data_IF_858420618382
#
_entry.id   IF_858420618382
#
_cell.length_a   1.000
_cell.length_b   1.000
_cell.length_c   1.000
_cell.angle_alpha   90.00
_cell.angle_beta   90.00
_cell.angle_gamma   90.00
#
_symmetry.space_group_name_H-M   'P 1'
#
loop_
_entity.id
_entity.type
_entity.pdbx_description
1 polymer ?
#
# COMPACT_ATOMS: atom_id res chain seq x y z
N UNK A 1 -27.36 -12.46 6.48
CA UNK A 1 -26.15 -11.61 6.52
C UNK A 1 -25.01 -11.66 5.93
N UNK A 2 -24.98 -11.66 4.04
CA UNK A 2 -23.98 -11.24 3.55
C UNK A 2 -22.96 -10.57 3.89
N UNK A 3 -21.55 -10.79 3.50
CA UNK A 3 -20.46 -9.90 3.96
C UNK A 3 -20.83 -8.58 3.60
N UNK A 4 -21.57 -8.40 2.15
CA UNK A 4 -21.48 -7.25 1.38
C UNK A 4 -22.37 -6.37 2.51
N UNK A 5 -23.46 -6.95 3.09
CA UNK A 5 -24.39 -5.76 4.27
C UNK A 5 -23.61 -5.55 5.34
N UNK A 6 -22.96 -5.51 5.36
CA UNK A 6 -21.74 -5.54 6.45
C UNK A 6 -20.39 -3.93 6.21
N UNK A 7 -20.93 -3.65 4.56
CA UNK A 7 -19.80 -2.81 4.12
C UNK A 7 -20.83 -1.41 4.13
N UNK A 8 -20.75 -0.13 5.60
CA UNK A 8 -21.03 0.64 5.56
C UNK A 8 -20.10 1.70 4.59
N UNK A 9 -20.56 2.52 4.25
CA UNK A 9 -20.25 3.56 3.47
C UNK A 9 -19.65 4.79 4.00
N UNK A 10 -17.97 4.95 4.39
CA UNK A 10 -18.03 5.75 4.91
C UNK A 10 -18.08 7.33 5.35
N UNK A 11 -18.39 8.01 6.74
CA UNK A 11 -19.31 9.25 6.98
C UNK A 11 -18.19 9.94 6.72
N UNK A 12 -17.07 10.09 7.33
CA UNK A 12 -15.92 11.39 7.46
C UNK A 12 -15.50 12.00 6.05
N UNK A 13 -14.86 12.60 5.96
CA UNK A 13 -14.37 13.10 4.96
C UNK A 13 -12.83 12.95 4.91
N UNK A 14 -12.35 12.25 5.71
CA UNK A 14 -10.96 11.84 5.77
C UNK A 14 -11.14 10.14 5.21
N UNK A 15 -12.32 9.16 5.46
CA UNK A 15 -12.75 8.42 5.16
C UNK A 15 -12.77 8.03 3.26
N UNK A 16 -13.53 9.31 3.44
CA UNK A 16 -14.14 9.17 1.91
C UNK A 16 -12.61 9.71 1.12
N UNK A 17 -11.99 10.98 1.51
CA UNK A 17 -10.34 11.19 0.35
C UNK A 17 -9.62 9.98 0.47
N UNK A 18 -9.80 9.29 1.50
CA UNK A 18 -8.92 7.58 1.78
C UNK A 18 -9.44 6.54 0.07
N UNK A 19 -10.77 6.22 0.22
CA UNK A 19 -11.25 5.72 -1.03
C UNK A 19 -11.12 6.67 -2.34
N UNK A 20 -11.39 7.70 -2.59
CA UNK A 20 -11.19 8.25 -3.71
C UNK A 20 -9.23 8.07 -4.46
N UNK A 21 -8.36 8.45 -3.16
CA UNK A 21 -7.49 8.32 -3.51
C UNK A 21 -6.55 7.14 -4.15
N UNK A 22 -7.35 5.84 -3.74
CA UNK A 22 -7.67 4.20 -4.30
C UNK A 22 -8.14 4.05 -5.69
N UNK A 23 -9.29 4.83 -5.95
CA UNK A 23 -9.91 5.08 -7.09
C UNK A 23 -8.62 5.02 -8.60
N UNK A 24 -9.25 4.36 -9.58
CA UNK A 24 -8.76 5.06 -11.04
C UNK A 24 -8.93 6.15 -11.24
N UNK A 25 -7.81 6.62 -11.71
CA UNK A 25 -7.74 8.29 -12.46
C UNK A 25 -7.06 8.56 -13.56
N UNK A 26 -7.12 9.35 -14.24
CA UNK A 26 -6.96 9.36 -15.89
C UNK A 26 -5.19 10.03 -15.71
N UNK A 27 -4.75 10.89 -14.93
CA UNK A 27 -3.62 10.94 -14.31
C UNK A 27 -3.33 10.01 -12.73
N UNK A 28 -1.79 9.25 -13.51
CA UNK A 28 -1.62 7.89 -12.46
C UNK A 28 -1.33 8.80 -11.33
N UNK A 29 -1.55 8.59 -9.87
CA UNK A 29 -0.41 8.81 -9.23
C UNK A 29 0.56 8.07 -8.51
N UNK A 30 1.80 7.87 -7.92
CA UNK A 30 2.75 7.58 -7.69
C UNK A 30 2.75 6.24 -6.93
N UNK A 31 3.21 5.10 -7.57
CA UNK A 31 2.90 3.68 -6.82
C UNK A 31 4.05 3.46 -5.75
N UNK A 32 2.76 3.40 -4.85
CA UNK A 32 3.51 2.54 -3.60
C UNK A 32 4.01 1.20 -3.51
N UNK A 33 5.21 1.02 -3.16
CA UNK A 33 5.72 -0.93 -3.30
C UNK A 33 5.33 -1.28 -1.58
N UNK A 34 5.40 -2.63 -1.99
CA UNK A 34 4.87 -3.31 -0.30
C UNK A 34 6.64 -4.21 -0.66
N UNK A 35 7.21 -3.95 0.17
CA UNK A 35 8.43 -4.80 0.63
C UNK A 35 8.36 -5.91 1.82
N UNK A 36 8.22 -7.21 1.12
CA UNK A 36 7.73 -8.23 2.06
C UNK A 36 9.24 -9.15 1.88
N UNK A 37 9.52 -9.43 3.58
CA UNK A 37 10.57 -10.46 4.13
C UNK A 37 9.14 -12.18 4.23
N UNK A 38 10.37 -12.65 3.32
CA UNK A 38 9.79 -14.36 3.69
C UNK A 38 10.13 -14.92 4.74
N UNK A 39 9.90 -15.85 5.69
CA UNK A 39 10.07 -17.02 6.80
C UNK A 39 11.66 -17.30 6.18
N UNK A 40 11.87 -17.83 5.17
CA UNK A 40 12.93 -18.54 4.79
C UNK A 40 14.38 -17.96 3.42
N UNK A 41 14.18 -16.73 3.81
CA UNK A 41 15.02 -15.82 3.39
C UNK A 41 16.68 -15.18 3.66
N UNK A 42 17.23 -15.73 2.76
CA UNK A 42 18.97 -15.58 3.19
C UNK A 42 19.33 -13.77 2.91
N UNK A 43 20.17 -13.57 3.88
CA UNK A 43 21.29 -12.71 4.61
C UNK A 43 21.24 -11.42 3.44
N UNK A 44 21.48 -11.80 2.35
CA UNK A 44 22.14 -11.26 1.05
C UNK A 44 20.78 -10.51 0.60
N UNK A 45 19.93 -11.50 0.70
CA UNK A 45 18.30 -11.08 -0.11
C UNK A 45 17.35 -9.59 1.14
N UNK A 46 17.82 -9.78 2.60
CA UNK A 46 17.48 -9.20 3.09
C UNK A 46 17.93 -7.58 3.39
N UNK A 47 19.25 -7.79 3.00
CA UNK A 47 20.47 -6.23 2.57
C UNK A 47 19.90 -6.05 1.69
N UNK A 48 19.70 -6.19 0.50
CA UNK A 48 19.49 -6.06 -0.79
C UNK A 48 17.65 -5.28 -0.53
N UNK A 49 17.02 -5.90 0.26
CA UNK A 49 15.65 -5.63 0.38
C UNK A 49 15.70 -4.31 1.50
N UNK A 50 16.63 -4.19 2.38
CA UNK A 50 17.07 -2.80 2.85
C UNK A 50 17.48 -1.29 2.20
N UNK A 51 18.37 -1.79 1.38
CA UNK A 51 19.10 -0.71 0.37
C UNK A 51 18.12 -0.61 -0.45
N UNK A 52 16.98 -1.22 -1.13
CA UNK A 52 15.63 -0.61 -2.31
C UNK A 52 15.32 0.03 -0.91
N UNK A 53 14.94 0.02 0.02
CA UNK A 53 13.60 0.67 0.78
C UNK A 53 14.81 1.83 1.21
N UNK A 54 16.17 2.14 1.52
CA UNK A 54 16.38 3.57 1.63
C UNK A 54 16.18 4.27 0.33
N UNK A 55 16.77 3.85 -1.11
CA UNK A 55 16.46 4.34 -1.98
C UNK A 55 15.47 4.98 -2.56
N UNK A 56 14.48 4.27 -1.81
CA UNK A 56 12.96 4.99 -2.30
C UNK A 56 11.99 5.55 -1.02
N UNK A 57 12.86 5.83 -0.02
CA UNK A 57 12.68 6.77 0.70
C UNK A 57 13.14 8.43 0.72
N UNK A 58 14.49 8.48 0.04
CA UNK A 58 15.58 9.49 0.11
C UNK A 58 14.70 9.99 -1.49
N UNK A 59 13.76 10.17 -2.13
CA UNK A 59 13.25 10.47 -3.39
C UNK A 59 11.85 10.50 -2.77
#
# INVERSE_FOLDING_TARGET
>A
MDALDQVIKPQTKMAKRFLKKREPSLSENTKNVLLIKGGNTNATVIQVLKNVEKHYKII
#
